data_IF_725734524480
#
_entry.id   IF_725734524480
#
_cell.length_a   1.000
_cell.length_b   1.000
_cell.length_c   1.000
_cell.angle_alpha   90.00
_cell.angle_beta   90.00
_cell.angle_gamma   90.00
#
_symmetry.space_group_name_H-M   'P 1'
#
loop_
_entity.id
_entity.type
_entity.pdbx_description
1 polymer ?
#
# COMPACT_ATOMS: atom_id res chain seq x y z
N UNK A 1 -17.06 3.24 -0.81
CA UNK A 1 -15.75 2.04 -1.36
C UNK A 1 -15.13 2.88 -2.18
N UNK A 2 -14.26 2.85 -1.86
CA UNK A 2 -12.78 3.33 -2.18
C UNK A 2 -12.53 2.38 -3.60
N UNK A 3 -12.38 3.36 -5.08
CA UNK A 3 -12.45 2.12 -6.05
C UNK A 3 -11.01 1.64 -5.98
N UNK A 4 -11.06 0.47 -6.28
CA UNK A 4 -9.21 -0.41 -6.20
C UNK A 4 -8.88 -0.35 -8.05
N UNK A 5 -7.51 -0.35 -7.85
CA UNK A 5 -7.12 -0.19 -9.04
C UNK A 5 -7.35 -1.42 -9.98
N UNK A 6 -7.49 -1.56 -10.96
CA UNK A 6 -8.11 -2.83 -12.04
C UNK A 6 -6.69 -3.50 -12.77
N UNK A 7 -5.90 -2.59 -12.98
CA UNK A 7 -4.42 -3.45 -13.38
C UNK A 7 -3.14 -2.64 -12.24
N UNK A 8 -2.45 -3.58 -11.95
CA UNK A 8 -1.35 -3.45 -11.84
C UNK A 8 0.24 -3.23 -12.60
N UNK A 9 0.42 -2.57 -12.73
CA UNK A 9 1.86 -2.32 -14.01
C UNK A 9 3.50 -2.66 -13.03
N UNK A 10 4.16 -3.59 -12.76
CA UNK A 10 5.22 -3.40 -12.08
C UNK A 10 6.39 -2.44 -12.83
N UNK A 11 7.06 -1.65 -12.05
CA UNK A 11 8.21 -0.75 -12.80
C UNK A 11 9.61 -1.63 -13.29
N UNK A 12 10.12 -1.14 -14.10
CA UNK A 12 11.45 -1.50 -14.50
C UNK A 12 12.60 -0.96 -12.73
N UNK A 13 13.53 -2.24 -12.90
CA UNK A 13 14.35 -1.62 -12.05
C UNK A 13 15.04 -0.36 -11.71
N UNK A 14 15.57 0.08 -13.23
CA UNK A 14 16.01 1.17 -13.27
C UNK A 14 15.18 2.53 -12.65
N UNK A 15 14.11 2.28 -13.25
CA UNK A 15 13.20 2.99 -12.85
C UNK A 15 12.62 3.18 -11.10
N UNK A 16 12.91 2.50 -10.19
CA UNK A 16 12.74 1.68 -8.75
C UNK A 16 13.35 2.70 -8.33
N UNK A 17 14.94 2.23 -9.01
CA UNK A 17 16.23 3.07 -8.26
C UNK A 17 16.16 4.18 -8.57
N UNK A 18 15.19 5.31 -9.57
CA UNK A 18 14.98 5.93 -10.14
C UNK A 18 14.66 7.20 -8.35
N UNK A 19 13.74 6.31 -8.37
CA UNK A 19 12.58 6.96 -7.03
C UNK A 19 13.02 7.06 -5.27
N UNK A 20 14.12 5.33 -5.41
CA UNK A 20 14.66 5.49 -4.21
C UNK A 20 15.75 6.62 -4.41
N UNK A 21 16.71 6.78 -5.43
CA UNK A 21 17.59 8.03 -5.34
C UNK A 21 16.62 9.23 -4.79
N UNK A 22 15.78 9.77 -5.71
CA UNK A 22 15.05 11.06 -5.90
C UNK A 22 14.25 11.22 -4.11
N UNK A 23 14.19 10.59 -3.27
CA UNK A 23 13.59 10.12 -1.92
C UNK A 23 14.75 10.67 -1.43
N UNK A 24 15.53 9.87 -1.31
CA UNK A 24 16.71 9.25 -0.52
C UNK A 24 17.33 10.72 -0.77
N UNK A 25 17.64 11.50 -1.58
CA UNK A 25 17.97 13.07 -1.84
C UNK A 25 17.14 13.82 -0.56
N UNK A 26 15.85 13.61 -0.67
CA UNK A 26 15.31 14.65 0.24
C UNK A 26 14.55 14.16 1.79
N UNK A 27 14.51 13.22 2.22
CA UNK A 27 14.15 12.46 3.62
C UNK A 27 15.09 11.92 3.88
N UNK A 28 15.60 11.76 5.26
CA UNK A 28 16.71 11.15 5.60
C UNK A 28 16.61 9.94 6.57
N UNK A 29 15.22 9.99 6.92
CA UNK A 29 14.50 9.69 8.13
C UNK A 29 14.04 7.80 6.88
N UNK A 30 14.48 6.80 7.52
CA UNK A 30 13.86 5.25 6.90
C UNK A 30 13.07 4.92 6.42
N UNK A 31 12.04 5.05 7.98
CA UNK A 31 11.00 4.86 7.79
C UNK A 31 9.90 5.74 6.75
N UNK A 32 10.40 7.34 7.18
CA UNK A 32 9.11 8.08 5.90
C UNK A 32 9.53 7.55 4.74
N UNK A 33 11.30 7.84 3.94
CA UNK A 33 11.40 7.29 2.76
C UNK A 33 11.06 5.94 2.13
N UNK A 34 10.90 4.59 2.86
CA UNK A 34 10.17 3.71 2.46
C UNK A 34 8.81 3.96 2.36
N UNK A 35 7.82 4.51 2.91
CA UNK A 35 6.67 5.04 2.51
C UNK A 35 6.35 6.18 1.37
N UNK A 36 7.23 7.01 1.25
CA UNK A 36 7.17 7.55 0.10
C UNK A 36 7.05 6.93 -1.21
N UNK A 37 8.70 6.01 -0.89
CA UNK A 37 9.65 5.00 -2.08
C UNK A 37 7.72 4.48 -2.75
N UNK A 38 6.75 3.75 -1.33
CA UNK A 38 5.82 3.18 -1.86
C UNK A 38 4.93 4.28 -2.33
N UNK A 39 4.64 5.09 -1.64
CA UNK A 39 3.64 6.01 -2.46
C UNK A 39 3.80 6.13 -4.36
N UNK A 40 5.38 7.15 -4.34
CA UNK A 40 5.61 6.97 -5.80
C UNK A 40 5.36 5.77 -6.90
N UNK A 41 5.98 4.66 -6.06
CA UNK A 41 6.06 3.16 -7.60
C UNK A 41 4.45 3.32 -7.45
N UNK A 42 3.10 2.99 -6.53
CA UNK A 42 2.00 3.20 -6.40
C UNK A 42 1.51 4.26 -7.50
N UNK A 43 1.87 5.22 -7.29
CA UNK A 43 1.12 6.28 -8.25
C UNK A 43 1.82 6.30 -9.93
N UNK A 44 2.57 5.58 -9.86
CA UNK A 44 3.33 4.82 -11.20
C UNK A 44 2.46 3.59 -11.68
N UNK A 45 2.18 2.94 -10.66
CA UNK A 45 2.28 1.60 -11.58
C UNK A 45 0.38 0.94 -11.20
N UNK A 46 -0.34 1.74 -10.62
CA UNK A 46 -2.03 1.89 -10.75
C UNK A 46 -2.62 2.23 -11.48
N UNK A 47 -3.03 1.23 -12.52
CA UNK A 47 -4.35 1.68 -13.35
C UNK A 47 -5.45 1.81 -13.22
N UNK A 48 -6.33 2.46 -13.44
CA UNK A 48 -7.98 2.54 -13.73
C UNK A 48 -8.64 2.72 -14.74
N UNK A 49 -9.24 1.42 -15.57
CA UNK A 49 -9.83 2.03 -16.42
C UNK A 49 -8.45 2.22 -17.99
N UNK A 50 -7.66 1.88 -17.54
CA UNK A 50 -6.68 2.23 -18.79
C UNK A 50 -5.74 3.35 -18.14
N UNK A 51 -6.35 4.16 -17.53
CA UNK A 51 -5.68 5.39 -17.37
C UNK A 51 -4.87 5.26 -15.91
N UNK A 52 -3.78 6.22 -15.59
CA UNK A 52 -3.29 6.00 -14.27
C UNK A 52 -4.50 6.71 -13.19
N UNK A 53 -4.34 5.66 -11.81
CA UNK A 53 -5.32 5.93 -10.81
C UNK A 53 -5.11 6.79 -9.98
N UNK A 54 -3.91 7.16 -9.91
CA UNK A 54 -3.45 8.20 -8.99
C UNK A 54 -2.31 9.41 -9.76
N UNK A 55 -2.61 10.40 -9.54
CA UNK A 55 -2.11 11.45 -10.43
C UNK A 55 -0.41 11.82 -10.05
N UNK A 56 -0.56 11.47 -8.34
CA UNK A 56 0.92 11.53 -7.92
C UNK A 56 0.75 10.58 -6.48
N UNK A 57 1.69 10.70 -6.30
CA UNK A 57 2.51 10.36 -4.76
C UNK A 57 1.73 10.54 -3.51
N UNK A 58 1.52 12.28 -3.37
CA UNK A 58 1.03 13.08 -2.63
C UNK A 58 -0.39 12.25 -2.52
N UNK A 59 -1.42 12.35 -4.07
CA UNK A 59 -2.85 11.62 -4.02
C UNK A 59 -2.63 10.51 -3.69
N UNK A 60 -2.07 9.31 -3.59
CA UNK A 60 -1.73 7.96 -2.82
C UNK A 60 -1.90 8.11 -1.34
N UNK A 61 -1.00 8.43 -1.04
CA UNK A 61 -0.55 9.17 0.97
C UNK A 61 -2.02 9.54 1.25
N UNK A 62 -2.75 10.20 0.93
CA UNK A 62 -4.55 10.93 1.03
C UNK A 62 -5.38 9.74 0.96
N UNK A 63 -5.27 9.03 -0.04
CA UNK A 63 -6.21 7.92 -0.25
C UNK A 63 -5.97 6.63 0.29
N UNK A 64 -4.72 6.11 0.31
CA UNK A 64 -4.39 4.57 1.11
C UNK A 64 -3.91 4.59 2.61
N UNK A 65 -4.39 4.21 2.87
CA UNK A 65 -3.77 3.58 4.11
C UNK A 65 -2.23 3.10 3.72
N UNK A 66 -1.12 3.09 5.08
CA UNK A 66 0.18 2.13 4.68
C UNK A 66 -0.39 0.83 4.57
N UNK A 67 -1.21 -0.08 5.07
CA UNK A 67 -1.45 -1.04 4.64
C UNK A 67 -2.18 -1.46 3.47
N UNK A 68 -2.97 -0.78 2.91
CA UNK A 68 -3.37 -1.25 1.97
C UNK A 68 -2.12 -0.66 0.99
N UNK A 69 -1.60 0.04 0.62
CA UNK A 69 -0.05 0.73 -0.01
C UNK A 69 0.43 -0.90 0.17
N UNK A 70 0.75 -1.41 1.42
CA UNK A 70 1.25 -2.14 1.40
C UNK A 70 1.10 -3.75 0.61
N UNK A 71 -0.28 -3.66 0.62
CA UNK A 71 -0.85 -5.11 -0.14
C UNK A 71 -0.65 -4.51 -1.35
N UNK A 72 -0.60 -3.90 -1.86
CA UNK A 72 -0.74 -3.30 -3.50
C UNK A 72 1.19 -3.61 -3.62
N UNK A 73 2.05 -3.15 -3.01
CA UNK A 73 3.50 -3.04 -3.17
C UNK A 73 3.77 -4.47 -3.28
N UNK A 74 3.23 -5.32 -2.45
CA UNK A 74 3.47 -6.86 -2.76
C UNK A 74 2.81 -7.59 -3.88
N UNK A 75 1.82 -7.16 -3.67
CA UNK A 75 1.20 -7.69 -5.46
C UNK A 75 1.82 -7.35 -6.24
N UNK A 76 2.43 -6.37 -6.79
CA UNK A 76 3.40 -5.73 -7.96
C UNK A 76 5.19 -6.76 -7.67
N UNK A 77 4.76 -6.69 -6.32
CA UNK A 77 6.42 -7.92 -6.12
C UNK A 77 6.74 -9.27 -6.93
N UNK A 78 5.05 -9.53 -7.48
CA UNK A 78 4.87 -10.87 -7.91
C UNK A 78 4.54 -11.74 -6.65
N UNK A 79 4.56 -11.18 -5.12
CA UNK A 79 4.05 -12.31 -4.26
C UNK A 79 2.62 -12.08 -4.31
N UNK A 80 2.02 -12.97 -4.54
CA UNK A 80 0.41 -13.08 -4.59
C UNK A 80 0.32 -12.84 -3.20
N UNK A 81 0.15 -11.97 -3.23
CA UNK A 81 -1.42 -11.17 -1.51
C UNK A 81 -2.86 -11.76 -2.23
N UNK A 82 -2.79 -13.07 -2.14
CA UNK A 82 -4.15 -13.87 -1.93
C UNK A 82 -4.52 -12.79 -0.82
N UNK A 83 -5.42 -12.04 -1.87
CA UNK A 83 -6.45 -10.44 -0.89
C UNK A 83 -7.32 -11.53 0.13
N UNK A 84 -6.88 -11.24 1.48
CA UNK A 84 -7.97 -11.67 2.27
C UNK A 84 -9.23 -11.38 2.18
N UNK A 85 -10.22 -12.22 1.31
CA UNK A 85 -11.52 -11.79 1.02
C UNK A 85 -11.91 -11.73 2.50
N UNK A 86 -11.36 -11.78 3.71
CA UNK A 86 -11.89 -11.97 4.92
C UNK A 86 -10.90 -11.77 5.79
N UNK A 87 -10.47 -10.68 6.49
CA UNK A 87 -9.14 -10.42 7.59
C UNK A 87 -9.32 -10.91 8.79
N UNK A 88 -10.34 -11.28 9.11
CA UNK A 88 -10.18 -12.67 9.91
C UNK A 88 -11.78 -13.38 9.96
N UNK A 89 -11.97 -14.29 9.22
CA UNK A 89 -13.41 -15.04 9.20
C UNK A 89 -13.79 -15.92 10.83
N UNK A 90 -12.69 -15.73 11.57
CA UNK A 90 -13.00 -16.34 13.00
C UNK A 90 -12.83 -15.27 14.08
N UNK A 91 -12.83 -13.66 13.36
CA UNK A 91 -12.96 -12.96 14.40
C UNK A 91 -13.83 -12.37 15.17
N UNK A 92 -14.51 -13.27 16.63
CA UNK A 92 -15.25 -12.80 16.63
C UNK A 92 -15.10 -10.93 17.81
N UNK A 93 -15.85 -10.41 17.38
CA UNK A 93 -15.50 -8.73 18.38
C UNK A 93 -16.46 -8.76 19.94
N UNK A 94 -17.74 -9.82 20.06
CA UNK A 94 -18.05 -9.96 20.91
C UNK A 94 -17.11 -10.36 22.26
N UNK A 95 -16.29 -11.67 21.56
CA UNK A 95 -15.11 -12.21 22.30
C UNK A 95 -14.00 -11.32 22.89
N UNK A 96 -13.94 -10.55 21.82
CA UNK A 96 -12.58 -9.76 22.21
C UNK A 96 -12.84 -8.52 23.63
N UNK A 97 -14.28 -7.95 23.13
CA UNK A 97 -15.19 -7.15 24.00
C UNK A 97 -14.95 -8.18 25.43
N UNK A 98 -15.31 -8.71 25.46
CA UNK A 98 -15.76 -9.77 26.71
C UNK A 98 -14.24 -10.28 27.32
N UNK A 99 -13.15 -10.22 26.58
CA UNK A 99 -11.64 -10.17 27.45
C UNK A 99 -11.43 -8.70 27.28
N UNK A 100 -11.75 -7.67 27.10
CA UNK A 100 -11.27 -6.41 28.16
C UNK A 100 -12.03 -5.96 28.82
N UNK A 101 -12.98 -6.75 29.85
CA UNK A 101 -13.45 -6.49 30.81
C UNK A 101 -12.77 -7.63 31.55
N UNK A 102 -12.03 -8.41 31.30
CA UNK A 102 -11.33 -9.14 32.09
C UNK A 102 -9.79 -8.96 32.44
N UNK A 103 -9.33 -7.41 32.83
CA UNK A 103 -8.19 -7.09 33.06
C UNK A 103 -8.27 -7.38 35.11
N UNK A 104 -7.56 -8.25 35.70
CA UNK A 104 -7.70 -8.60 37.08
C UNK A 104 -6.28 -7.64 37.19
#
# INVERSE_FOLDING_TARGET
>A
MKTAPDKLTPLSAGRLLGIWRDVAAQEENETVRGLLCNARVLAESCFLGGERMFESAEAVLEELTAGEMETLVRHLAGKKTDLPAEVNAGFDPERFRAMRGKRA
#
